data_IF_700648676466
#
_entry.id   IF_700648676466
#
_cell.length_a   1.000
_cell.length_b   1.000
_cell.length_c   1.000
_cell.angle_alpha   90.00
_cell.angle_beta   90.00
_cell.angle_gamma   90.00
#
_symmetry.space_group_name_H-M   'P 1'
#
loop_
_entity.id
_entity.type
_entity.pdbx_description
1 polymer ?
#
# COMPACT_ATOMS: atom_id res chain seq x y z
N UNK A 1 1.20 27.56 7.61
CA UNK A 1 0.56 26.67 6.82
C UNK A 1 0.85 25.60 6.42
N UNK A 2 2.10 24.92 6.01
CA UNK A 2 2.51 23.88 5.43
C UNK A 2 1.78 22.81 6.55
N UNK A 3 2.25 22.48 7.64
CA UNK A 3 2.01 21.20 8.67
C UNK A 3 -0.18 21.08 8.48
N UNK A 4 -0.41 22.23 8.50
CA UNK A 4 -2.04 21.85 7.99
C UNK A 4 -2.19 21.41 6.89
N UNK A 5 -1.77 21.34 5.68
CA UNK A 5 -1.89 20.54 4.69
C UNK A 5 -1.30 19.16 4.56
N UNK A 6 -0.15 18.79 5.31
CA UNK A 6 0.21 17.60 5.60
C UNK A 6 -0.61 16.56 6.56
N UNK A 7 -1.15 17.45 7.53
CA UNK A 7 -2.14 16.66 8.53
C UNK A 7 -3.03 16.50 7.83
N UNK A 8 -3.65 17.11 6.97
CA UNK A 8 -4.90 17.31 5.42
C UNK A 8 -4.31 15.71 4.63
N UNK A 9 -3.78 15.77 4.66
CA UNK A 9 -3.39 14.57 3.43
C UNK A 9 -3.13 13.44 3.96
N UNK A 10 -2.49 13.13 4.91
CA UNK A 10 -2.51 12.24 6.25
C UNK A 10 -3.68 11.61 6.55
N UNK A 11 -4.86 12.55 7.09
CA UNK A 11 -6.53 12.07 7.34
C UNK A 11 -6.73 11.66 6.01
N UNK A 12 -6.70 11.83 4.69
CA UNK A 12 -7.20 11.51 3.51
C UNK A 12 -6.51 10.25 2.90
N UNK A 13 -5.15 10.14 3.66
CA UNK A 13 -4.57 8.51 3.04
C UNK A 13 -5.32 7.37 4.51
N UNK A 14 -5.18 8.03 5.40
CA UNK A 14 -6.11 7.25 6.15
C UNK A 14 -7.41 6.56 5.91
N UNK A 15 -8.34 7.89 5.71
CA UNK A 15 -9.47 7.45 5.45
C UNK A 15 -9.67 6.89 3.81
N UNK A 16 -8.51 6.23 3.32
CA UNK A 16 -8.73 5.47 2.01
C UNK A 16 -8.57 4.09 2.47
N UNK A 17 -7.66 3.73 3.93
CA UNK A 17 -7.07 2.98 4.07
C UNK A 17 -7.82 1.15 4.41
N UNK A 18 -9.82 1.82 4.21
CA UNK A 18 -10.39 0.64 4.76
C UNK A 18 -10.68 0.11 3.53
N UNK A 19 -10.25 0.72 2.26
CA UNK A 19 -11.11 -0.01 0.82
C UNK A 19 -9.66 -0.99 1.02
N UNK A 20 -8.63 -1.37 1.06
CA UNK A 20 -8.04 -2.60 1.42
C UNK A 20 -7.81 -3.28 2.96
N UNK A 21 -8.83 -3.20 3.32
CA UNK A 21 -9.03 -3.78 4.88
C UNK A 21 -8.44 -3.59 5.96
N UNK A 22 -7.63 -2.43 5.39
CA UNK A 22 -6.34 -1.91 6.39
C UNK A 22 -6.86 -0.73 7.72
N UNK A 23 -6.00 -0.78 8.25
CA UNK A 23 -5.91 0.52 9.43
C UNK A 23 -4.85 0.34 9.92
N UNK A 24 -4.40 2.11 9.89
CA UNK A 24 -3.16 2.64 9.99
C UNK A 24 -2.53 2.26 11.29
N UNK A 25 -3.71 1.54 12.34
CA UNK A 25 -3.60 1.35 13.98
C UNK A 25 -3.01 -0.47 13.55
N UNK A 26 -3.03 -1.61 12.88
CA UNK A 26 -2.74 -2.46 12.39
C UNK A 26 -0.97 -2.66 11.76
N UNK A 27 -1.15 -1.41 10.88
CA UNK A 27 0.14 -1.39 10.07
C UNK A 27 1.15 -0.87 11.02
N UNK A 28 0.74 -0.35 11.54
CA UNK A 28 2.26 0.23 12.86
C UNK A 28 1.95 2.02 12.60
N UNK A 29 1.85 2.68 13.23
CA UNK A 29 1.43 4.02 12.83
C UNK A 29 3.02 4.51 12.89
N UNK A 30 4.16 4.17 13.33
CA UNK A 30 5.23 4.65 12.84
C UNK A 30 5.63 4.54 11.47
N UNK A 31 5.39 3.19 11.13
CA UNK A 31 5.98 2.69 9.90
C UNK A 31 4.92 3.12 8.53
N UNK A 32 4.12 3.43 9.15
CA UNK A 32 2.77 4.35 7.89
C UNK A 32 3.60 5.38 7.88
N UNK A 33 3.57 6.20 9.35
CA UNK A 33 4.33 7.63 8.99
C UNK A 33 5.56 7.77 8.49
N UNK A 34 6.37 7.27 8.59
CA UNK A 34 7.61 7.30 7.43
C UNK A 34 7.67 6.86 6.53
N UNK A 35 6.67 5.96 5.59
CA UNK A 35 6.65 5.67 4.18
C UNK A 35 5.75 7.03 3.60
N UNK A 36 4.93 7.59 4.52
CA UNK A 36 4.05 9.00 4.36
C UNK A 36 5.27 10.01 3.84
N UNK A 37 6.03 9.92 5.12
CA UNK A 37 7.48 11.21 4.52
C UNK A 37 8.37 10.61 4.08
N UNK A 38 8.15 9.14 3.35
CA UNK A 38 9.09 9.45 1.80
C UNK A 38 8.18 9.62 0.67
N UNK A 39 6.58 9.89 0.02
CA UNK A 39 6.35 9.84 -0.59
C UNK A 39 5.29 10.94 -0.68
N UNK A 40 5.18 12.27 0.60
CA UNK A 40 4.78 13.11 0.34
C UNK A 40 5.58 14.27 -0.32
N UNK A 41 6.77 14.54 -0.12
CA UNK A 41 7.65 15.54 -0.66
C UNK A 41 7.94 14.91 -2.51
N UNK A 42 7.23 13.56 -2.63
CA UNK A 42 7.53 13.48 -4.43
C UNK A 42 6.31 13.90 -4.84
N UNK A 43 5.41 14.53 -4.11
CA UNK A 43 3.75 14.93 -4.70
C UNK A 43 2.74 14.02 -5.05
N UNK A 44 2.61 13.22 -4.09
CA UNK A 44 1.79 12.04 -4.13
C UNK A 44 0.51 12.30 -3.92
N UNK A 45 -0.62 12.16 -5.00
CA UNK A 45 -1.95 12.14 -4.23
C UNK A 45 -1.98 11.14 -2.82
N UNK A 46 -3.26 11.55 -2.34
CA UNK A 46 -3.38 10.77 -1.37
C UNK A 46 -4.05 9.75 -1.65
N UNK A 47 -4.52 9.23 -2.58
CA UNK A 47 -4.93 7.73 -3.37
C UNK A 47 -3.58 7.06 -3.85
N UNK A 48 -2.63 7.88 -4.51
CA UNK A 48 -0.87 7.31 -4.55
C UNK A 48 -0.20 6.93 -3.31
N UNK A 49 -0.42 7.25 -2.04
CA UNK A 49 -0.27 7.30 -0.89
C UNK A 49 -0.70 6.52 -0.04
N UNK A 50 -1.79 6.34 -0.49
CA UNK A 50 -3.05 4.63 -0.22
C UNK A 50 -2.82 3.90 -0.79
N UNK A 51 -2.24 3.76 -1.87
CA UNK A 51 -1.92 2.67 -2.79
C UNK A 51 -1.05 2.15 -2.64
N UNK A 52 0.22 2.91 -2.34
CA UNK A 52 2.05 2.96 -1.63
C UNK A 52 1.73 1.99 -0.30
N UNK A 53 1.31 2.61 0.74
CA UNK A 53 0.95 1.80 1.69
C UNK A 53 0.26 0.43 2.19
N UNK A 54 -0.53 0.33 1.17
CA UNK A 54 -1.11 -0.78 0.98
C UNK A 54 0.01 -2.11 0.29
N UNK A 55 0.48 -1.44 -0.95
CA UNK A 55 1.86 -2.47 -1.05
C UNK A 55 2.74 -2.67 -0.08
N UNK A 56 3.18 -1.63 0.61
CA UNK A 56 4.48 -1.99 1.59
C UNK A 56 3.79 -2.84 3.12
N UNK A 57 2.47 -3.02 3.47
CA UNK A 57 2.11 -3.53 3.96
C UNK A 57 2.14 -5.08 3.32
N UNK A 58 1.43 -5.19 2.49
CA UNK A 58 1.34 -6.14 1.30
C UNK A 58 2.45 -6.93 1.20
N UNK A 59 3.38 -6.54 0.83
CA UNK A 59 4.86 -6.70 0.73
C UNK A 59 5.35 -7.20 2.25
N UNK A 60 5.46 -6.93 3.32
CA UNK A 60 5.44 -6.89 4.93
C UNK A 60 4.97 -8.21 5.86
N UNK A 61 3.67 -8.23 5.03
CA UNK A 61 2.53 -9.62 5.33
C UNK A 61 3.35 -10.92 4.59
N UNK A 62 3.52 -10.69 3.28
CA UNK A 62 4.02 -11.77 2.67
C UNK A 62 5.68 -12.38 3.02
N UNK A 63 6.31 -11.55 3.37
CA UNK A 63 7.50 -11.43 4.20
C UNK A 63 7.30 -12.38 5.74
N UNK A 64 6.61 -11.74 6.63
CA UNK A 64 6.34 -12.45 7.80
C UNK A 64 5.53 -13.68 7.77
N UNK A 65 5.29 -14.02 6.62
CA UNK A 65 4.20 -15.59 6.61
C UNK A 65 2.56 -15.26 6.82
N UNK A 66 2.29 -14.39 7.21
CA UNK A 66 0.79 -14.00 7.22
C UNK A 66 0.05 -14.21 5.95
N UNK A 67 -0.05 -15.02 4.95
CA UNK A 67 -0.39 -15.51 3.92
C UNK A 67 -2.11 -15.10 3.87
N UNK A 68 -2.88 -15.30 4.97
CA UNK A 68 -4.55 -14.89 5.20
C UNK A 68 -4.28 -13.69 4.78
N UNK A 69 -3.71 -12.78 5.52
CA UNK A 69 -4.12 -11.47 5.78
C UNK A 69 -3.27 -10.73 4.78
N UNK A 70 -2.26 -11.15 4.26
CA UNK A 70 -1.94 -11.08 3.12
C UNK A 70 -2.86 -11.00 1.88
N UNK A 71 -3.93 -12.52 1.37
CA UNK A 71 -4.46 -12.72 0.40
C UNK A 71 -5.67 -11.56 0.37
N UNK A 72 -6.28 -11.52 1.84
CA UNK A 72 -7.09 -10.16 1.65
C UNK A 72 -6.48 -9.10 0.84
N UNK A 73 -5.43 -8.43 1.61
CA UNK A 73 -5.21 -6.94 0.87
C UNK A 73 -4.72 -7.51 -0.65
N UNK A 74 -3.99 -8.33 -1.08
CA UNK A 74 -4.13 -8.33 -2.00
C UNK A 74 -5.10 -8.37 -3.41
N UNK A 75 -6.01 -8.93 -2.71
CA UNK A 75 -7.18 -8.89 -3.78
C UNK A 75 -7.85 -7.47 -3.94
N UNK A 76 -7.85 -6.66 -2.89
CA UNK A 76 -8.17 -5.34 -3.11
C UNK A 76 -7.51 -4.42 -3.56
N UNK A 77 -6.34 -4.73 -3.51
CA UNK A 77 -4.74 -3.68 -4.38
C UNK A 77 -5.23 -3.70 -5.94
N UNK A 78 -5.60 -4.52 -6.46
CA UNK A 78 -5.90 -4.43 -7.86
C UNK A 78 -7.32 -3.85 -8.38
N UNK A 79 -8.48 -3.78 -7.38
CA UNK A 79 -9.48 -2.97 -7.88
C UNK A 79 -9.06 -1.86 -7.81
N UNK A 80 -8.86 -1.40 -6.53
CA UNK A 80 -8.53 0.36 -6.25
C UNK A 80 -7.38 0.72 -6.93
N UNK A 81 -6.63 -0.16 -7.68
CA UNK A 81 -5.21 0.64 -8.56
C UNK A 81 -5.93 0.84 -10.17
N UNK A 82 -6.65 -0.45 -10.46
CA UNK A 82 -7.26 -0.01 -11.99
C UNK A 82 -8.14 1.33 -12.07
N UNK A 83 -9.09 1.40 -10.67
CA UNK A 83 -10.26 2.41 -10.33
C UNK A 83 -9.62 3.70 -10.53
N UNK A 84 -8.94 3.57 -9.47
CA UNK A 84 -8.38 5.33 -9.29
C UNK A 84 -6.83 5.16 -10.62
N UNK A 85 -6.41 4.63 -11.30
CA UNK A 85 -5.74 4.63 -12.56
C UNK A 85 -6.79 4.91 -13.28
N UNK A 86 -8.02 5.13 -13.81
CA UNK A 86 -9.16 4.94 -14.80
C UNK A 86 -9.57 6.22 -14.49
N UNK A 87 -9.73 6.62 -13.10
CA UNK A 87 -9.93 8.19 -12.72
C UNK A 87 -8.88 9.08 -12.64
N UNK A 88 -7.63 8.65 -13.11
CA UNK A 88 -6.55 9.53 -12.96
C UNK A 88 -6.16 9.92 -11.95
N UNK A 89 -6.47 9.26 -10.88
CA UNK A 89 -6.35 9.65 -9.32
C UNK A 89 -4.71 9.06 -9.09
N UNK A 90 -4.26 8.81 -9.57
CA UNK A 90 -3.02 7.57 -9.57
C UNK A 90 -1.98 7.57 -11.25
N UNK A 91 -0.68 7.90 -10.99
CA UNK A 91 -0.07 7.39 -11.62
C UNK A 91 0.14 6.29 -12.31
N UNK A 92 -0.28 5.72 -13.48
CA UNK A 92 0.30 4.01 -13.76
C UNK A 92 1.64 3.76 -13.79
N UNK A 93 2.71 4.74 -13.60
CA UNK A 93 4.04 4.71 -13.82
C UNK A 93 4.45 4.08 -12.13
N UNK A 94 3.60 4.73 -11.62
CA UNK A 94 4.13 4.35 -9.79
C UNK A 94 3.84 2.99 -9.53
N UNK A 95 2.60 2.27 -9.21
CA UNK A 95 2.39 1.07 -9.26
C UNK A 95 3.12 -0.39 -9.75
N UNK A 96 3.68 0.33 -11.11
CA UNK A 96 4.37 -1.11 -12.04
C UNK A 96 5.13 -1.43 -11.19
N UNK A 97 6.14 -0.72 -10.53
CA UNK A 97 7.59 -0.94 -10.00
C UNK A 97 6.96 -1.49 -8.30
N UNK A 98 5.95 -1.11 -7.54
CA UNK A 98 5.55 -1.76 -6.65
C UNK A 98 4.87 -3.16 -6.92
N UNK A 99 4.40 -3.48 -7.50
CA UNK A 99 3.45 -4.88 -8.25
C UNK A 99 4.84 -6.05 -8.64
N UNK A 100 5.53 -5.47 -9.39
CA UNK A 100 6.76 -6.40 -9.55
C UNK A 100 7.49 -6.59 -8.48
N UNK A 101 7.58 -5.98 -7.08
CA UNK A 101 8.20 -6.20 -6.22
C UNK A 101 7.11 -6.74 -5.75
N UNK A 102 6.06 -6.97 -5.11
CA UNK A 102 5.09 -8.01 -4.89
C UNK A 102 5.06 -8.87 -5.98
N UNK A 103 5.07 -9.54 -6.72
CA UNK A 103 4.77 -10.82 -7.24
C UNK A 103 6.08 -11.74 -7.10
N UNK A 104 7.56 -10.82 -6.68
CA UNK A 104 8.57 -11.54 -6.27
C UNK A 104 8.67 -11.91 -5.47
N UNK A 105 8.15 -11.29 -4.33
CA UNK A 105 7.66 -11.93 -2.90
C UNK A 105 7.00 -13.02 -2.91
N UNK A 106 5.90 -13.29 -3.56
CA UNK A 106 4.52 -14.13 -4.24
C UNK A 106 5.17 -15.04 -4.00
N UNK A 107 6.16 -14.78 -5.17
CA UNK A 107 6.66 -16.61 -6.06
C UNK A 107 7.82 -17.05 -4.90
N UNK A 108 8.44 -16.03 -4.28
CA UNK A 108 9.43 -16.77 -2.68
C UNK A 108 8.79 -17.34 -1.76
N UNK A 109 7.12 -16.65 -1.15
CA UNK A 109 6.23 -17.34 -0.28
C UNK A 109 5.77 -18.33 -1.10
N UNK A 110 4.89 -18.26 -2.18
CA UNK A 110 4.59 -19.65 -2.70
C UNK A 110 5.63 -20.84 -2.99
N UNK A 111 6.93 -20.24 -3.05
CA UNK A 111 8.07 -21.59 -3.21
C UNK A 111 8.26 -21.95 -1.77
N UNK A 112 8.49 -21.50 -0.68
CA UNK A 112 8.60 -21.60 0.85
C UNK A 112 7.46 -22.19 1.36
N UNK A 113 5.72 -22.08 0.75
CA UNK A 113 4.93 -22.81 1.09
C UNK A 113 4.80 -24.50 0.78
N UNK A 114 5.99 -24.77 -0.27
CA UNK A 114 5.93 -25.85 -0.73
C UNK A 114 6.94 -26.97 -1.10
N UNK A 115 7.51 -26.43 0.12
CA UNK A 115 9.10 -27.85 1.09
C UNK A 115 8.31 -28.10 2.19
N UNK A 116 8.14 -29.15 2.40
CA UNK A 116 7.84 -30.21 2.92
C UNK A 116 8.11 -30.36 4.36
#
# INVERSE_FOLDING_TARGET
>A
MFFNKRKKWNSQVASLMPTFGLDIQQMGVMSALESLDLVYPKGFSPQEAALYLAYVTYNSLLSKGALDAAAVVGKRIPDAENEWVKLHLVNPRNPKAWREKARLLEEQAGATARLP
#
